data_IF_486946370562
#
_entry.id   IF_486946370562
#
_cell.length_a   1.000
_cell.length_b   1.000
_cell.length_c   1.000
_cell.angle_alpha   90.00
_cell.angle_beta   90.00
_cell.angle_gamma   90.00
#
_symmetry.space_group_name_H-M   'P 1'
#
loop_
_entity.id
_entity.type
_entity.pdbx_description
1 polymer ?
#
# COMPACT_ATOMS: atom_id res chain seq x y z
N UNK A 1 8.55 -9.03 -3.72
CA UNK A 1 7.25 -8.27 -3.68
C UNK A 1 6.31 -9.54 -4.05
N UNK A 2 5.13 -9.79 -3.52
CA UNK A 2 4.08 -10.94 -4.09
C UNK A 2 2.95 -9.95 -4.43
N UNK A 3 2.59 -8.96 -4.21
CA UNK A 3 1.27 -8.19 -4.70
C UNK A 3 0.24 -8.65 -3.83
N UNK A 4 -0.56 -8.10 -5.27
CA UNK A 4 -2.31 -8.68 -4.95
C UNK A 4 -2.78 -9.33 -6.11
N UNK A 5 -3.10 -10.53 -6.05
CA UNK A 5 -3.91 -11.23 -7.92
C UNK A 5 -5.02 -10.22 -8.28
N UNK A 6 -5.07 -9.71 -9.39
CA UNK A 6 -6.32 -9.00 -10.07
C UNK A 6 -7.12 -10.12 -11.27
N UNK A 7 -8.33 -10.69 -10.53
CA UNK A 7 -8.97 -11.20 -11.76
C UNK A 7 -9.16 -10.17 -12.91
N UNK A 8 -8.59 -10.41 -13.65
CA UNK A 8 -9.29 -9.83 -15.29
C UNK A 8 -10.79 -10.12 -15.28
N UNK A 9 -11.52 -9.68 -16.16
CA UNK A 9 -12.66 -9.94 -16.56
C UNK A 9 -12.50 -10.34 -18.45
N UNK A 10 -11.46 -10.26 -18.85
CA UNK A 10 -11.12 -10.77 -20.06
C UNK A 10 -9.96 -11.70 -20.26
N UNK A 11 -9.20 -12.90 -19.47
CA UNK A 11 -8.69 -13.08 -19.66
C UNK A 11 -6.78 -13.18 -19.68
N UNK A 12 -7.01 -11.92 -18.74
CA UNK A 12 -5.39 -12.06 -18.23
C UNK A 12 -5.34 -11.86 -16.77
N UNK A 13 -5.05 -12.91 -15.92
CA UNK A 13 -4.52 -12.43 -14.73
C UNK A 13 -3.46 -11.83 -14.10
N UNK A 14 -3.48 -10.91 -13.46
CA UNK A 14 -2.59 -10.13 -13.64
C UNK A 14 -2.17 -9.38 -11.91
N UNK A 15 -0.79 -9.53 -11.01
CA UNK A 15 -0.19 -9.36 -10.69
C UNK A 15 0.17 -7.81 -10.05
N UNK A 16 -0.19 -6.97 -9.24
CA UNK A 16 -0.22 -5.61 -8.89
C UNK A 16 0.69 -5.48 -7.20
N UNK A 17 1.85 -5.30 -7.57
CA UNK A 17 2.56 -5.15 -6.21
C UNK A 17 2.95 -3.46 -5.95
N UNK A 18 2.51 -2.54 -6.62
CA UNK A 18 2.63 -1.32 -6.28
C UNK A 18 2.01 -0.20 -7.08
N UNK A 19 1.64 0.67 -6.98
CA UNK A 19 1.23 1.70 -7.97
C UNK A 19 1.97 2.96 -7.42
N UNK A 20 2.07 3.87 -8.50
CA UNK A 20 3.11 5.36 -8.49
C UNK A 20 2.61 6.31 -8.94
N UNK A 21 2.71 7.42 -7.91
CA UNK A 21 1.92 8.53 -8.64
C UNK A 21 2.73 9.75 -7.77
N UNK A 22 4.33 10.64 -8.52
CA UNK A 22 4.23 11.02 -8.09
C UNK A 22 5.32 10.79 -7.44
N UNK A 23 5.66 11.45 -5.70
CA UNK A 23 5.79 10.93 -4.61
C UNK A 23 5.31 10.10 -3.65
N UNK A 24 3.75 9.97 -4.00
CA UNK A 24 2.91 8.85 -3.51
C UNK A 24 2.97 7.57 -4.03
N UNK A 25 3.50 6.51 -2.97
CA UNK A 25 3.41 4.88 -3.53
C UNK A 25 2.45 4.47 -2.74
N UNK A 26 1.52 3.88 -3.00
CA UNK A 26 1.07 2.50 -2.32
C UNK A 26 1.51 1.75 -2.99
N UNK A 27 2.02 0.82 -1.90
CA UNK A 27 2.56 -0.88 -2.20
C UNK A 27 1.80 -2.30 -1.08
N UNK A 28 1.56 -3.48 -2.25
CA UNK A 28 0.79 -4.23 -2.09
C UNK A 28 1.87 -5.54 -1.41
N UNK A 29 1.87 -5.86 -0.55
CA UNK A 29 2.62 -6.78 0.00
C UNK A 29 1.98 -8.13 1.45
N UNK A 30 2.53 -8.90 1.23
CA UNK A 30 2.29 -10.15 2.13
C UNK A 30 2.43 -9.58 3.61
N UNK A 31 1.83 -10.09 4.72
CA UNK A 31 1.99 -9.52 6.33
C UNK A 31 3.35 -10.55 6.69
N UNK A 32 4.35 -10.77 6.07
CA UNK A 32 5.33 -11.34 6.31
C UNK A 32 6.45 -10.09 6.85
N UNK A 33 7.45 -10.58 7.95
CA UNK A 33 8.88 -9.97 8.15
C UNK A 33 9.57 -10.06 6.58
N UNK A 34 9.56 -11.43 6.42
CA UNK A 34 10.65 -11.04 4.92
C UNK A 34 10.48 -10.19 4.07
N UNK A 35 8.93 -10.21 3.71
CA UNK A 35 8.75 -9.06 2.49
C UNK A 35 9.05 -7.85 2.93
N UNK A 36 8.89 -7.24 4.08
CA UNK A 36 8.30 -6.08 4.83
C UNK A 36 10.14 -5.78 4.80
N UNK A 37 11.08 -7.02 5.27
CA UNK A 37 12.82 -7.10 4.74
C UNK A 37 13.07 -6.76 3.89
N UNK A 38 13.07 -7.31 2.84
CA UNK A 38 12.73 -7.23 1.61
C UNK A 38 12.77 -5.73 0.53
N UNK A 39 11.32 -5.04 0.95
CA UNK A 39 11.03 -4.16 0.42
C UNK A 39 11.56 -2.49 1.09
N UNK A 40 12.39 -3.15 2.66
CA UNK A 40 12.81 -1.78 3.55
C UNK A 40 14.70 -1.63 2.61
N UNK A 41 14.98 -2.79 2.32
CA UNK A 41 15.98 -3.17 1.31
C UNK A 41 16.00 -2.39 -0.30
N UNK A 42 15.12 -2.50 -0.42
CA UNK A 42 14.60 -1.47 -2.21
C UNK A 42 14.31 -0.23 -1.80
N UNK A 43 13.68 0.22 -0.87
CA UNK A 43 13.53 1.70 -0.39
C UNK A 43 14.89 2.12 -0.17
N UNK A 44 15.99 1.50 0.81
CA UNK A 44 17.22 1.91 1.07
C UNK A 44 17.83 2.08 -0.39
N UNK A 45 18.08 1.41 -0.87
CA UNK A 45 18.74 1.86 -2.34
C UNK A 45 18.10 2.35 -3.15
N UNK A 46 16.93 2.62 -3.27
CA UNK A 46 16.40 3.61 -3.73
C UNK A 46 16.76 5.08 -3.35
N UNK A 47 16.95 5.69 -2.03
CA UNK A 47 17.15 6.63 -1.68
C UNK A 47 19.02 6.71 -1.83
N UNK A 48 19.43 5.98 -1.40
CA UNK A 48 21.29 5.70 -2.18
C UNK A 48 20.99 6.33 -3.56
N UNK A 49 20.54 5.62 -4.72
CA UNK A 49 20.85 5.70 -6.49
C UNK A 49 19.76 7.17 -6.38
N UNK A 50 18.54 7.62 -5.74
CA UNK A 50 17.96 8.63 -6.61
C UNK A 50 18.71 9.96 -5.88
N UNK A 51 19.19 10.14 -4.98
CA UNK A 51 19.25 11.20 -3.67
C UNK A 51 18.08 11.34 -3.20
N UNK A 52 17.32 11.03 -3.27
CA UNK A 52 15.68 11.11 -2.64
C UNK A 52 15.79 10.52 -1.05
N UNK A 53 15.11 11.21 -0.09
CA UNK A 53 14.93 11.35 0.91
C UNK A 53 13.09 10.40 1.46
N UNK A 54 13.87 8.93 1.48
CA UNK A 54 11.82 8.53 2.41
C UNK A 54 11.68 8.46 3.38
N UNK A 55 11.00 9.08 3.70
CA UNK A 55 10.30 9.13 5.37
C UNK A 55 9.24 8.30 5.62
N UNK A 56 9.77 7.18 5.72
CA UNK A 56 8.72 6.09 6.70
C UNK A 56 8.05 6.43 7.57
N UNK A 57 8.13 7.51 8.34
CA UNK A 57 7.14 8.31 9.28
C UNK A 57 6.19 8.50 8.90
N UNK A 58 6.29 8.84 7.61
CA UNK A 58 4.88 9.65 6.86
C UNK A 58 4.31 8.37 5.96
N UNK A 59 4.79 7.73 6.02
CA UNK A 59 4.07 6.12 5.71
C UNK A 59 3.32 5.65 6.53
N UNK A 60 2.65 4.23 6.15
CA UNK A 60 1.45 3.66 6.89
C UNK A 60 1.44 2.45 6.36
N UNK A 61 1.25 1.41 7.69
CA UNK A 61 0.97 0.03 7.17
C UNK A 61 -0.83 -0.23 7.30
N UNK A 62 -1.38 -0.39 6.29
CA UNK A 62 -3.01 -0.56 6.28
C UNK A 62 -3.20 -1.89 6.41
N UNK A 63 -3.61 -2.61 7.75
CA UNK A 63 -3.71 -4.43 7.42
C UNK A 63 -5.27 -4.47 6.40
N UNK A 64 -5.61 -5.43 5.68
CA UNK A 64 -6.35 -6.02 4.96
C UNK A 64 -7.34 -6.96 5.44
N UNK A 65 -8.38 -6.80 6.48
CA UNK A 65 -8.63 -7.79 7.12
C UNK A 65 -7.90 -7.69 8.69
N UNK A 66 -8.44 -8.29 10.08
CA UNK A 66 -7.90 -8.79 10.68
C UNK A 66 -6.26 -9.73 10.74
N UNK A 67 -5.58 -8.62 11.63
CA UNK A 67 -3.91 -8.90 11.44
C UNK A 67 -3.56 -7.94 12.75
N UNK A 68 -3.53 -9.05 14.07
CA UNK A 68 -3.19 -8.84 15.52
C UNK A 68 -1.66 -8.37 15.51
N UNK A 69 -0.77 -8.55 14.43
CA UNK A 69 0.51 -8.41 14.94
C UNK A 69 0.89 -7.23 13.93
N UNK A 70 -0.04 -6.42 13.33
CA UNK A 70 0.23 -5.14 12.16
C UNK A 70 1.03 -4.30 13.35
N UNK A 71 0.94 -3.76 14.38
CA UNK A 71 1.99 -2.80 15.33
C UNK A 71 3.31 -3.50 15.23
N UNK A 72 3.80 -4.18 15.49
CA UNK A 72 4.70 -5.07 15.72
C UNK A 72 5.73 -4.80 13.93
N UNK A 73 4.78 -5.47 13.02
CA UNK A 73 5.15 -4.99 11.53
C UNK A 73 5.29 -4.24 11.06
N UNK A 74 4.52 -3.05 11.55
CA UNK A 74 5.03 -1.10 11.55
C UNK A 74 5.95 -0.49 11.97
N UNK A 75 6.02 -1.33 13.31
CA UNK A 75 6.92 -0.77 14.00
C UNK A 75 8.76 -1.31 13.54
N UNK A 76 8.78 -2.55 13.38
CA UNK A 76 9.56 -3.21 12.25
C UNK A 76 10.19 -2.69 11.08
N UNK A 77 9.06 -1.97 9.96
CA UNK A 77 9.56 -1.06 9.23
C UNK A 77 9.50 0.23 9.30
N UNK A 78 9.30 0.79 10.43
CA UNK A 78 9.77 1.98 11.21
C UNK A 78 8.28 2.94 10.16
N UNK A 79 7.05 2.62 10.54
CA UNK A 79 6.06 3.62 9.79
C UNK A 79 5.08 3.60 10.50
N UNK A 80 3.71 3.99 10.45
CA UNK A 80 2.57 3.90 10.87
C UNK A 80 1.56 2.86 10.86
N UNK A 81 0.78 2.89 11.76
CA UNK A 81 -0.63 2.00 11.57
C UNK A 81 -1.79 2.87 11.07
N UNK A 82 -2.30 2.49 9.81
CA UNK A 82 -3.80 3.24 9.27
C UNK A 82 -4.78 1.73 9.35
N UNK A 83 -6.40 2.01 9.03
CA UNK A 83 -7.11 1.21 8.97
C UNK A 83 -8.05 1.68 8.05
N UNK A 84 -8.47 0.72 7.02
CA UNK A 84 -9.74 0.60 6.07
C UNK A 84 -11.33 1.10 6.96
N UNK A 85 -11.76 2.12 5.86
CA UNK A 85 -11.85 2.51 5.05
C UNK A 85 -10.65 4.04 4.77
N UNK A 86 -9.65 4.12 3.75
CA UNK A 86 -8.46 5.39 3.76
C UNK A 86 -8.79 5.64 2.67
N UNK A 87 -7.60 6.41 2.27
CA UNK A 87 -7.73 7.64 0.71
C UNK A 87 -5.85 7.48 0.49
N UNK A 88 -5.89 7.06 -1.08
CA UNK A 88 -4.99 7.26 -1.77
C UNK A 88 -5.23 8.06 -3.43
N UNK A 89 -4.61 9.36 -3.32
CA UNK A 89 -4.65 10.24 -4.35
C UNK A 89 -6.13 10.89 -4.14
N UNK A 90 -6.87 10.94 -3.11
CA UNK A 90 -8.32 11.31 -2.89
C UNK A 90 -9.14 10.33 -3.20
N UNK A 91 -9.05 9.15 -4.01
CA UNK A 91 -9.76 7.57 -4.11
C UNK A 91 -9.67 6.98 -2.66
N UNK A 92 -11.18 6.15 -2.53
CA UNK A 92 -11.52 5.70 -1.23
C UNK A 92 -10.72 3.65 -1.75
N UNK A 93 -10.11 3.94 -0.42
CA UNK A 93 -9.33 2.50 -0.37
C UNK A 93 -10.32 1.51 0.62
N UNK A 94 -10.63 0.56 0.28
CA UNK A 94 -11.33 -0.13 1.16
C UNK A 94 -12.94 0.07 1.13
N UNK A 95 -13.56 1.14 0.83
CA UNK A 95 -14.87 1.19 0.86
C UNK A 95 -15.54 0.46 -0.21
N UNK A 96 -16.78 0.09 0.06
CA UNK A 96 -17.39 -0.55 -1.10
C UNK A 96 -17.57 0.21 -2.16
N UNK A 97 -17.21 -0.39 -3.11
CA UNK A 97 -17.35 -0.23 -4.73
C UNK A 97 -18.83 0.21 -5.25
N UNK A 98 -19.89 -0.04 -4.49
CA UNK A 98 -21.33 0.34 -4.68
C UNK A 98 -21.85 1.37 -3.82
N UNK A 99 -20.96 1.94 -3.10
CA UNK A 99 -21.46 2.86 -2.38
C UNK A 99 -21.12 5.11 -2.81
N UNK A 100 -22.32 4.79 -3.66
CA UNK A 100 -22.74 6.08 -4.42
C UNK A 100 -22.00 7.34 -3.50
N UNK A 101 -22.75 7.66 -2.36
CA UNK A 101 -21.76 8.87 -1.34
C UNK A 101 -20.21 8.49 -1.47
N UNK A 102 -19.22 7.69 -1.29
CA UNK A 102 -18.09 7.38 -1.40
C UNK A 102 -17.90 7.73 -2.39
N UNK A 103 -18.23 7.67 -3.39
CA UNK A 103 -17.43 7.93 -5.25
C UNK A 103 -17.92 9.25 -5.77
N UNK A 104 -18.94 9.51 -5.26
CA UNK A 104 -19.65 11.27 -6.25
C UNK A 104 -18.25 12.38 -5.64
N UNK A 105 -17.28 12.31 -4.80
CA UNK A 105 -16.68 13.56 -5.70
C UNK A 105 -15.66 12.99 -5.91
N UNK A 106 -15.20 11.54 -6.41
CA UNK A 106 -14.53 11.00 -7.53
C UNK A 106 -14.92 11.21 -8.99
N UNK A 107 -16.46 11.64 -9.05
CA UNK A 107 -16.71 11.32 -10.55
C UNK A 107 -17.20 12.49 -11.00
N UNK A 108 -17.73 14.00 -10.28
CA UNK A 108 -17.01 15.02 -10.58
C UNK A 108 -16.02 15.62 -11.30
#
# INVERSE_FOLDING_TARGET
>A
LEGIHINGSRSEDTWVSHLLFADDTLIFCKSEVSQLGYLRCILVLFEAMSELKIYLSKSVLIPVGEFPEINFLAQFFGCGVASLPSSYLGLPLGASFKSKVVWEPVVE
#
